data_IF_416074900824
#
_entry.id   IF_416074900824
#
_cell.length_a   1.000
_cell.length_b   1.000
_cell.length_c   1.000
_cell.angle_alpha   90.00
_cell.angle_beta   90.00
_cell.angle_gamma   90.00
#
_symmetry.space_group_name_H-M   'P 1'
#
loop_
_entity.id
_entity.type
_entity.pdbx_description
1 polymer ?
#
# COMPACT_ATOMS: atom_id res chain seq x y z
N UNK A 1 -8.16 23.84 5.96
CA UNK A 1 -7.02 23.94 6.96
C UNK A 1 -6.53 25.46 6.85
N UNK A 2 -6.11 26.09 7.85
CA UNK A 2 -4.88 27.28 8.63
C UNK A 2 -4.26 27.44 6.81
N UNK A 3 -4.19 28.73 6.46
CA UNK A 3 -3.60 29.03 5.39
C UNK A 3 -1.89 28.50 5.44
N UNK A 4 -1.17 28.88 7.10
CA UNK A 4 -0.10 28.36 6.97
C UNK A 4 -0.04 27.14 6.25
N UNK A 5 -0.70 25.71 6.63
CA UNK A 5 -0.26 24.84 5.87
C UNK A 5 -0.78 24.25 4.97
N UNK A 6 -1.54 25.66 4.08
CA UNK A 6 -1.34 25.55 3.01
C UNK A 6 -0.15 25.78 1.40
N UNK A 7 1.02 26.54 2.19
CA UNK A 7 1.97 27.00 1.48
C UNK A 7 2.93 25.57 0.88
N UNK A 8 3.28 26.02 -0.43
CA UNK A 8 4.01 24.73 -0.96
C UNK A 8 3.13 23.49 -1.26
N UNK A 9 2.12 23.61 -1.22
CA UNK A 9 1.28 22.63 -1.87
C UNK A 9 0.10 22.76 -2.97
N UNK A 10 -0.42 21.59 -3.53
CA UNK A 10 -1.59 22.20 -4.12
C UNK A 10 -2.50 21.74 -3.50
N UNK A 11 -3.76 22.30 -3.26
CA UNK A 11 -4.89 22.11 -2.36
C UNK A 11 -6.21 21.72 -3.34
N UNK A 12 -7.07 20.93 -3.06
CA UNK A 12 -8.78 21.22 -3.70
C UNK A 12 -9.44 22.42 -2.98
N UNK A 13 -9.72 22.98 -4.45
CA UNK A 13 -10.85 24.65 -3.49
C UNK A 13 -12.31 24.14 -4.16
N UNK A 14 -12.86 24.14 -3.00
CA UNK A 14 -14.22 23.76 -3.23
C UNK A 14 -14.82 25.32 -3.91
N UNK A 15 -15.58 25.11 -5.18
CA UNK A 15 -15.76 26.07 -5.53
C UNK A 15 -17.35 25.59 -5.93
N UNK A 16 -18.47 26.25 -5.62
CA UNK A 16 -19.82 26.12 -5.70
C UNK A 16 -20.52 25.70 -7.42
N UNK A 17 -19.68 26.13 -8.27
CA UNK A 17 -19.82 25.14 -9.71
C UNK A 17 -19.58 24.46 -9.77
N UNK A 18 -18.42 23.52 -9.66
CA UNK A 18 -18.56 21.93 -10.12
C UNK A 18 -18.26 21.48 -8.57
N UNK A 19 -18.38 21.71 -7.06
CA UNK A 19 -18.23 20.96 -6.29
C UNK A 19 -19.99 20.90 -5.15
N UNK A 20 -20.38 20.34 -4.83
CA UNK A 20 -21.33 20.00 -3.54
C UNK A 20 -21.02 19.51 -2.49
N UNK A 21 -21.65 20.46 -1.43
CA UNK A 21 -21.23 19.56 -0.31
C UNK A 21 -22.46 18.50 -0.37
N UNK A 22 -21.39 17.24 0.34
CA UNK A 22 -22.39 15.70 0.34
C UNK A 22 -23.52 15.79 0.64
N UNK A 23 -23.60 16.15 2.19
CA UNK A 23 -24.49 16.65 2.93
C UNK A 23 -24.11 17.51 4.69
N UNK A 24 -25.07 18.56 4.63
CA UNK A 24 -24.59 18.98 6.23
C UNK A 24 -24.59 17.73 7.33
N UNK A 25 -23.74 17.19 7.98
CA UNK A 25 -23.19 16.63 8.94
C UNK A 25 -23.10 15.63 8.55
N UNK A 26 -22.19 15.26 7.30
CA UNK A 26 -21.68 14.47 6.91
C UNK A 26 -19.82 14.50 7.18
N UNK A 27 -19.09 13.81 7.46
CA UNK A 27 -18.15 14.36 8.11
C UNK A 27 -17.43 12.82 7.94
N UNK A 28 -15.37 12.94 8.07
CA UNK A 28 -14.92 11.97 7.87
C UNK A 28 -13.30 12.11 8.99
N UNK A 29 -12.89 11.04 9.66
CA UNK A 29 -11.90 11.07 10.12
C UNK A 29 -11.22 9.72 10.30
N UNK A 30 -10.06 10.12 9.72
CA UNK A 30 -9.05 8.53 9.37
C UNK A 30 -7.85 8.65 10.77
N UNK A 31 -7.13 7.42 10.58
CA UNK A 31 -6.00 7.63 11.45
C UNK A 31 -5.33 6.46 10.75
N UNK A 32 -4.19 6.32 10.72
CA UNK A 32 -3.23 5.77 9.93
C UNK A 32 -2.16 4.78 10.89
N UNK A 33 -1.91 3.76 10.57
CA UNK A 33 -0.93 2.80 10.84
C UNK A 33 0.24 3.67 11.82
N UNK A 34 0.70 4.60 10.98
CA UNK A 34 1.65 5.51 10.86
C UNK A 34 1.71 6.52 12.34
N UNK A 35 0.45 6.85 12.87
CA UNK A 35 -0.01 7.59 13.73
C UNK A 35 -0.29 9.39 12.70
N UNK A 36 -0.25 8.55 11.63
CA UNK A 36 -1.05 10.28 11.12
C UNK A 36 -2.42 10.46 10.87
N UNK A 37 -3.01 10.87 10.86
CA UNK A 37 -4.55 11.13 10.72
C UNK A 37 -4.71 12.68 10.01
N UNK A 38 -6.34 12.44 9.52
CA UNK A 38 -7.12 13.74 8.80
C UNK A 38 -8.66 13.44 9.18
N UNK A 39 -8.88 14.46 9.06
CA UNK A 39 -10.58 14.94 9.23
C UNK A 39 -11.23 15.95 8.65
N UNK A 40 -12.18 16.01 8.35
CA UNK A 40 -13.29 17.39 7.57
C UNK A 40 -14.00 16.73 6.91
N UNK A 41 -14.57 17.78 6.12
CA UNK A 41 -15.83 17.51 5.20
C UNK A 41 -15.86 16.61 4.46
N UNK A 42 -17.46 16.53 3.76
CA UNK A 42 -17.24 15.73 2.56
C UNK A 42 -17.73 16.61 1.57
N UNK A 43 -17.13 16.47 0.64
CA UNK A 43 -18.03 17.37 -1.01
C UNK A 43 -18.32 15.68 -1.86
N UNK A 44 -18.98 16.36 -2.81
CA UNK A 44 -18.98 15.47 -4.07
C UNK A 44 -18.45 16.05 -5.45
N UNK A 45 -17.61 15.72 -5.82
CA UNK A 45 -17.07 16.41 -7.14
C UNK A 45 -16.46 14.72 -8.53
N UNK A 46 -16.74 15.42 -9.68
CA UNK A 46 -15.85 14.75 -10.46
C UNK A 46 -14.47 14.48 -10.12
N UNK A 47 -14.05 13.40 -10.16
CA UNK A 47 -12.40 12.95 -9.58
C UNK A 47 -12.51 11.99 -11.33
N UNK A 48 -11.15 12.24 -11.94
CA UNK A 48 -10.58 11.74 -12.97
C UNK A 48 -8.85 11.02 -12.84
N UNK A 49 -9.11 9.72 -13.23
CA UNK A 49 -7.72 8.90 -12.39
C UNK A 49 -7.16 8.19 -14.24
N UNK A 50 -6.14 8.61 -15.20
CA UNK A 50 -6.28 8.78 -16.12
C UNK A 50 -7.31 8.73 -16.90
N UNK A 51 -7.98 7.61 -17.76
CA UNK A 51 -9.29 7.38 -18.19
C UNK A 51 -10.25 7.42 -17.48
N UNK A 52 -9.81 6.39 -16.32
CA UNK A 52 -11.45 6.26 -15.27
C UNK A 52 -11.40 7.97 -14.39
N UNK A 53 -13.27 7.82 -15.08
CA UNK A 53 -13.92 8.81 -14.71
C UNK A 53 -14.99 8.52 -13.86
N UNK A 54 -15.09 8.93 -12.13
CA UNK A 54 -16.49 9.12 -11.13
C UNK A 54 -17.08 10.45 -11.49
N UNK A 55 -18.19 10.54 -11.63
CA UNK A 55 -19.07 11.62 -11.74
C UNK A 55 -19.05 12.23 -10.85
N UNK A 56 -19.49 11.44 -9.77
CA UNK A 56 -19.71 11.75 -8.12
C UNK A 56 -19.38 11.71 -7.01
N UNK A 57 -18.09 11.59 -7.11
CA UNK A 57 -17.27 10.91 -6.17
C UNK A 57 -17.34 11.58 -4.82
N UNK A 58 -17.41 11.20 -3.38
CA UNK A 58 -16.83 11.93 -2.34
C UNK A 58 -15.46 12.08 -2.58
N UNK A 59 -14.92 13.37 -2.08
CA UNK A 59 -14.40 13.91 -1.77
C UNK A 59 -14.10 14.44 -0.26
N UNK A 60 -13.13 13.97 0.48
CA UNK A 60 -12.66 14.10 1.85
C UNK A 60 -12.14 15.14 2.20
N UNK A 61 -12.50 16.51 2.43
CA UNK A 61 -11.69 17.76 2.01
C UNK A 61 -11.39 17.90 3.82
N UNK A 62 -9.92 17.72 3.96
CA UNK A 62 -9.26 18.16 4.81
C UNK A 62 -9.46 19.58 5.49
N UNK A 63 -10.08 19.48 6.78
CA UNK A 63 -9.93 20.46 7.31
C UNK A 63 -8.67 20.63 8.68
N UNK A 64 -8.63 19.27 8.89
CA UNK A 64 -7.38 19.21 10.06
C UNK A 64 -6.53 17.83 10.10
N UNK A 65 -5.01 18.26 9.88
CA UNK A 65 -4.13 17.13 9.43
C UNK A 65 -2.76 17.20 10.30
N UNK A 66 -2.20 16.27 10.64
CA UNK A 66 -1.25 15.65 11.32
C UNK A 66 -0.36 16.43 11.09
N UNK A 67 0.93 16.67 11.17
CA UNK A 67 2.20 17.52 11.84
C UNK A 67 3.04 16.74 10.40
N UNK A 68 2.79 15.27 10.60
CA UNK A 68 3.86 14.92 9.38
C UNK A 68 3.50 14.44 7.78
N UNK A 69 2.00 15.00 7.73
CA UNK A 69 1.55 15.32 6.29
C UNK A 69 1.45 17.43 6.23
N UNK A 70 1.76 17.65 7.16
CA UNK A 70 2.10 18.98 7.14
C UNK A 70 3.42 19.23 6.33
N UNK A 71 4.29 18.65 6.60
CA UNK A 71 6.22 18.60 6.69
C UNK A 71 6.05 17.99 4.97
N UNK A 72 5.44 16.96 4.89
CA UNK A 72 5.53 16.52 3.19
C UNK A 72 4.69 17.16 2.52
N UNK A 73 5.79 17.80 1.45
CA UNK A 73 5.13 18.45 0.27
C UNK A 73 4.76 17.58 -0.99
N UNK A 74 4.97 16.57 -0.88
CA UNK A 74 4.99 15.85 -2.75
C UNK A 74 3.75 14.77 -1.98
N UNK A 75 3.09 15.33 -1.33
CA UNK A 75 1.79 14.43 -0.93
C UNK A 75 0.17 15.35 -0.64
N UNK A 76 -0.30 15.60 -1.66
CA UNK A 76 -1.31 16.73 -1.64
C UNK A 76 -2.92 15.67 -1.04
N UNK A 77 -2.77 14.80 -0.80
CA UNK A 77 -3.24 13.78 -0.29
C UNK A 77 -3.64 12.23 -0.24
N UNK A 78 -4.68 11.88 -0.18
CA UNK A 78 -4.76 10.12 -0.77
C UNK A 78 -5.72 9.82 -1.93
N UNK A 79 -6.02 8.75 -2.27
CA UNK A 79 -6.99 8.12 -2.82
C UNK A 79 -7.31 6.45 -2.39
N UNK A 80 -7.74 6.49 -1.47
CA UNK A 80 -8.37 4.82 -1.09
C UNK A 80 -8.54 4.17 -2.20
N UNK A 81 -7.87 2.91 -2.15
CA UNK A 81 -8.27 1.88 -3.14
C UNK A 81 -8.70 0.40 -2.09
N UNK A 82 -8.66 0.71 -0.91
CA UNK A 82 -9.51 -0.33 -0.27
C UNK A 82 -10.77 -0.70 -0.74
N UNK A 83 -11.32 -1.51 0.11
CA UNK A 83 -13.26 -1.83 -0.05
C UNK A 83 -13.61 -0.88 0.50
N UNK A 84 -14.78 -0.19 0.33
CA UNK A 84 -15.84 0.55 1.26
C UNK A 84 -16.14 -0.06 2.58
N UNK A 85 -15.82 -0.78 3.16
CA UNK A 85 -16.24 -0.83 4.96
C UNK A 85 -14.79 -0.10 5.24
N UNK A 86 -13.85 -0.21 4.69
CA UNK A 86 -12.79 0.66 5.97
C UNK A 86 -13.14 2.03 5.59
N UNK A 87 -13.90 2.60 4.61
CA UNK A 87 -14.64 4.21 4.75
C UNK A 87 -14.47 5.01 6.08
N UNK A 88 -14.14 5.75 6.11
CA UNK A 88 -14.40 6.44 7.56
C UNK A 88 -15.60 7.75 7.40
N UNK A 89 -16.55 7.95 6.51
CA UNK A 89 -17.20 8.78 6.15
C UNK A 89 -18.32 8.40 7.30
N UNK A 90 -18.96 9.78 7.98
CA UNK A 90 -20.43 9.35 8.63
C UNK A 90 -21.20 10.15 8.41
N UNK A 91 -22.67 9.83 8.58
CA UNK A 91 -23.18 9.08 9.13
C UNK A 91 -23.77 7.42 8.16
N UNK A 92 -22.69 7.93 7.10
CA UNK A 92 -23.26 6.81 6.19
C UNK A 92 -22.05 6.64 5.22
N UNK A 93 -21.17 5.65 5.23
CA UNK A 93 -19.77 5.24 3.84
C UNK A 93 -20.11 5.29 3.10
N UNK A 94 -18.84 6.29 2.38
CA UNK A 94 -18.71 6.58 1.02
C UNK A 94 -18.38 5.37 0.13
N UNK A 95 -18.01 5.35 -1.35
CA UNK A 95 -17.72 4.46 -2.09
C UNK A 95 -16.02 4.88 -2.39
N UNK A 96 -15.42 3.90 -2.13
CA UNK A 96 -13.83 4.33 -2.81
C UNK A 96 -13.83 4.91 -4.19
N UNK A 97 -12.73 5.79 -4.98
CA UNK A 97 -12.56 5.92 -6.35
C UNK A 97 -13.04 4.66 -7.52
N UNK A 98 -12.29 3.54 -6.56
CA UNK A 98 -12.86 2.44 -7.55
C UNK A 98 -14.02 1.48 -7.63
N UNK A 99 -14.59 1.46 -6.21
CA UNK A 99 -15.88 1.37 -6.67
C UNK A 99 -16.99 2.09 -7.31
N UNK A 100 -16.67 3.49 -7.13
CA UNK A 100 -17.64 4.42 -7.92
C UNK A 100 -17.44 4.09 -8.93
N UNK A 101 -16.48 3.33 -10.05
CA UNK A 101 -15.99 3.47 -11.57
C UNK A 101 -15.97 2.10 -12.12
N UNK A 102 -15.81 0.77 -11.25
CA UNK A 102 -15.64 -0.71 -11.50
C UNK A 102 -16.56 -0.70 -12.60
N UNK A 103 -17.67 -0.24 -12.17
CA UNK A 103 -18.46 -0.74 -13.26
C UNK A 103 -19.12 -0.49 -14.64
N UNK A 104 -17.91 0.57 -15.01
CA UNK A 104 -17.60 1.16 -16.32
C UNK A 104 -16.83 0.59 -16.76
N UNK A 105 -15.83 -0.17 -16.28
CA UNK A 105 -14.59 -0.25 -16.52
C UNK A 105 -14.50 -2.03 -17.62
N UNK A 106 -14.07 -1.60 -18.37
CA UNK A 106 -14.13 -3.38 -19.54
C UNK A 106 -13.65 -4.58 -18.24
N UNK A 107 -13.36 -4.89 -17.48
CA UNK A 107 -13.04 -5.68 -16.27
C UNK A 107 -13.04 -4.78 -14.91
N UNK A 108 -14.10 -5.34 -13.72
CA UNK A 108 -13.48 -4.42 -12.49
C UNK A 108 -12.22 -5.10 -11.64
N UNK A 109 -11.52 -4.32 -12.27
CA UNK A 109 -10.12 -4.34 -11.59
C UNK A 109 -9.42 -3.34 -12.28
N UNK A 110 -8.15 -3.36 -11.41
CA UNK A 110 -7.01 -2.15 -11.47
C UNK A 110 -5.77 -3.00 -11.42
N UNK A 111 -4.28 -2.38 -12.02
CA UNK A 111 -3.35 -2.95 -11.54
C UNK A 111 -2.33 -2.07 -11.60
N UNK A 112 -1.05 -2.49 -10.82
CA UNK A 112 -0.06 -1.46 -10.18
C UNK A 112 1.39 -2.24 -10.69
N UNK A 113 2.13 -1.17 -11.45
CA UNK A 113 3.52 -1.77 -11.45
C UNK A 113 4.21 -0.52 -10.94
N UNK A 114 4.83 -0.70 -9.61
CA UNK A 114 5.69 0.74 -8.96
C UNK A 114 7.30 0.10 -9.41
N UNK A 115 8.17 0.84 -9.99
CA UNK A 115 9.73 0.58 -10.13
C UNK A 115 10.45 1.54 -9.28
N UNK A 116 11.65 0.66 -8.53
CA UNK A 116 12.62 1.16 -7.70
C UNK A 116 13.25 2.50 -8.74
N UNK A 117 13.14 3.30 -7.88
CA UNK A 117 13.67 4.71 -8.45
C UNK A 117 13.63 5.32 -10.18
N UNK A 118 11.67 4.68 -10.46
CA UNK A 118 11.45 5.44 -11.65
C UNK A 118 10.05 5.54 -11.19
N UNK A 119 9.66 5.80 -12.11
CA UNK A 119 8.29 5.77 -12.14
C UNK A 119 7.49 5.14 -12.82
N UNK A 120 5.97 4.59 -11.44
CA UNK A 120 5.07 3.80 -12.43
C UNK A 120 4.01 3.30 -12.94
N UNK A 121 3.17 2.57 -12.61
CA UNK A 121 1.64 2.77 -13.39
C UNK A 121 0.77 2.21 -12.28
N UNK A 122 -0.56 2.99 -12.61
CA UNK A 122 -1.90 2.41 -12.15
C UNK A 122 -2.38 1.92 -13.20
N UNK A 123 -3.40 1.33 -13.19
CA UNK A 123 -4.17 1.11 -14.84
C UNK A 123 -4.99 0.45 -14.25
N UNK A 124 -6.28 0.80 -14.66
CA UNK A 124 -7.68 0.29 -14.61
C UNK A 124 -8.62 -0.29 -15.70
N UNK A 125 -9.19 -0.77 -15.39
CA UNK A 125 -9.77 -2.29 -16.42
C UNK A 125 -9.73 -3.48 -17.40
N UNK A 126 -7.79 -3.34 -17.17
CA UNK A 126 -7.92 -3.52 -18.15
C UNK A 126 -5.93 -4.59 -17.43
N UNK A 127 -5.68 -5.75 -18.16
CA UNK A 127 -4.08 -6.11 -18.16
C UNK A 127 -3.42 -5.89 -18.79
N UNK A 128 -2.10 -5.20 -18.77
CA UNK A 128 -1.55 -5.02 -19.19
C UNK A 128 0.13 -6.14 -19.27
N UNK A 129 -0.10 -6.99 -20.81
CA UNK A 129 0.99 -8.02 -21.06
C UNK A 129 2.29 -7.58 -20.86
N UNK A 130 2.67 -6.48 -21.42
CA UNK A 130 3.49 -5.83 -21.38
C UNK A 130 4.80 -5.66 -20.06
N UNK A 131 3.92 -5.64 -19.23
CA UNK A 131 4.48 -5.33 -17.87
C UNK A 131 4.74 -6.27 -16.82
N UNK A 132 4.54 -7.96 -16.98
CA UNK A 132 4.99 -8.71 -16.54
C UNK A 132 5.16 -9.85 -17.31
N UNK A 133 6.03 -10.68 -16.79
CA UNK A 133 6.24 -11.81 -17.28
C UNK A 133 5.45 -13.38 -16.57
N UNK A 134 5.83 -14.38 -17.86
CA UNK A 134 5.18 -15.65 -17.28
C UNK A 134 3.87 -15.34 -16.90
N UNK A 135 3.39 -16.07 -15.95
CA UNK A 135 1.70 -16.17 -15.75
C UNK A 135 1.22 -15.28 -14.34
N UNK A 136 0.54 -14.79 -14.33
CA UNK A 136 -0.36 -14.01 -13.17
C UNK A 136 -0.83 -15.79 -11.81
N UNK A 137 -0.59 -15.23 -10.91
CA UNK A 137 -1.26 -16.27 -9.86
C UNK A 137 -1.81 -15.23 -9.16
N UNK A 138 -3.47 -16.12 -8.80
CA UNK A 138 -4.14 -15.58 -8.13
C UNK A 138 -4.65 -15.94 -7.04
N UNK A 139 -4.66 -15.32 -5.79
CA UNK A 139 -5.13 -15.96 -4.40
C UNK A 139 -6.51 -14.92 -4.11
N UNK A 140 -7.04 -15.81 -3.67
CA UNK A 140 -8.29 -15.68 -2.73
C UNK A 140 -8.09 -13.79 -2.12
N UNK A 141 -9.05 -13.31 -1.85
CA UNK A 141 -9.27 -12.07 -0.95
C UNK A 141 -10.51 -12.04 0.42
N UNK A 142 -9.89 -11.67 1.14
CA UNK A 142 -11.19 -11.82 2.04
C UNK A 142 -11.32 -10.26 2.76
N UNK A 143 -12.41 -9.74 1.80
CA UNK A 143 -12.27 -7.94 1.75
C UNK A 143 -13.05 -7.44 2.94
N UNK A 144 -13.55 -8.82 3.89
CA UNK A 144 -14.07 -8.30 5.30
C UNK A 144 -14.31 -7.00 6.15
N UNK A 145 -12.79 -7.23 6.26
CA UNK A 145 -11.98 -6.25 7.23
C UNK A 145 -11.76 -4.91 6.29
N UNK A 146 -12.39 -4.60 4.94
CA UNK A 146 -11.78 -3.79 3.81
C UNK A 146 -10.54 -3.25 3.55
N UNK A 147 -10.02 -4.45 3.14
CA UNK A 147 -8.41 -4.61 2.97
C UNK A 147 -8.48 -6.06 1.82
N UNK A 148 -7.37 -5.93 1.04
CA UNK A 148 -6.98 -6.67 -0.07
C UNK A 148 -6.04 -7.74 0.63
N UNK A 149 -6.44 -8.55 1.76
CA UNK A 149 -6.10 -9.62 2.73
C UNK A 149 -6.39 -10.72 2.03
N UNK A 150 -5.30 -11.74 2.34
CA UNK A 150 -4.95 -13.18 1.62
C UNK A 150 -3.97 -13.71 2.49
N UNK A 151 -4.09 -14.86 2.70
CA UNK A 151 -3.39 -15.67 3.69
C UNK A 151 -2.01 -16.22 3.42
N UNK A 152 -0.78 -16.36 3.66
CA UNK A 152 -0.06 -16.69 3.55
C UNK A 152 0.80 -18.33 4.50
N UNK A 153 1.89 -18.61 3.67
CA UNK A 153 2.04 -19.62 4.69
C UNK A 153 4.18 -20.29 4.76
N UNK A 154 3.91 -19.60 3.31
CA UNK A 154 5.34 -19.79 2.46
C UNK A 154 6.08 -18.60 2.04
N UNK A 155 7.62 -18.63 2.28
CA UNK A 155 8.47 -17.26 2.48
C UNK A 155 9.95 -18.91 2.09
N UNK A 156 11.01 -18.08 1.32
CA UNK A 156 12.20 -18.15 1.26
C UNK A 156 13.25 -17.65 1.93
N UNK A 157 14.29 -17.49 1.87
CA UNK A 157 15.80 -16.62 2.39
C UNK A 157 16.73 -17.32 1.61
N UNK A 158 17.37 -16.81 0.77
CA UNK A 158 18.44 -16.88 0.23
C UNK A 158 18.51 -18.46 -0.81
N UNK A 159 17.22 -18.47 -1.16
CA UNK A 159 16.90 -19.91 -1.76
C UNK A 159 16.64 -20.96 -1.06
N UNK A 160 16.44 -21.27 0.24
CA UNK A 160 16.46 -21.77 1.35
C UNK A 160 14.68 -21.56 1.38
N UNK A 161 13.81 -22.70 1.44
CA UNK A 161 12.11 -22.47 1.54
C UNK A 161 11.78 -22.78 2.90
N UNK A 162 10.83 -22.07 3.45
CA UNK A 162 10.33 -22.64 4.88
C UNK A 162 8.70 -22.43 4.70
N UNK A 163 8.68 -23.37 6.00
CA UNK A 163 6.90 -22.78 5.90
C UNK A 163 6.88 -22.43 7.72
N UNK A 164 6.13 -21.33 7.34
CA UNK A 164 5.14 -21.62 8.56
C UNK A 164 4.79 -21.90 9.86
N UNK A 165 4.03 -22.74 9.07
CA UNK A 165 3.29 -23.81 10.17
C UNK A 165 1.78 -23.86 9.69
N UNK A 166 1.61 -22.61 10.21
CA UNK A 166 0.26 -22.06 10.25
C UNK A 166 0.17 -21.10 8.96
N UNK A 167 -1.01 -20.82 8.80
CA UNK A 167 -1.80 -19.17 7.87
C UNK A 167 -1.37 -17.91 8.60
N UNK A 168 -0.79 -17.03 7.93
CA UNK A 168 -0.80 -15.41 8.38
C UNK A 168 -1.40 -14.89 7.36
N UNK A 169 -2.28 -13.67 7.79
CA UNK A 169 -2.91 -12.68 6.98
C UNK A 169 -2.01 -12.04 6.64
N UNK A 170 -1.92 -11.72 5.12
CA UNK A 170 -1.07 -10.30 4.71
C UNK A 170 -2.14 -9.28 3.62
N UNK A 171 -1.74 -8.16 3.44
CA UNK A 171 -2.46 -7.27 3.31
C UNK A 171 -1.64 -6.69 2.21
N UNK A 172 -2.43 -6.69 0.53
CA UNK A 172 -1.33 -5.50 -0.45
C UNK A 172 -1.53 -4.08 -0.27
N UNK A 173 -0.57 -3.40 0.29
CA UNK A 173 -0.90 -2.34 0.29
C UNK A 173 0.46 -1.35 -0.39
N UNK A 174 -0.45 -0.38 -1.30
CA UNK A 174 0.64 0.53 -1.97
C UNK A 174 0.91 1.95 -1.20
N UNK A 175 -0.06 2.53 0.12
CA UNK A 175 0.38 3.09 0.53
C UNK A 175 1.50 3.44 1.80
N UNK A 176 1.83 1.51 2.53
CA UNK A 176 2.85 1.17 3.23
C UNK A 176 3.76 0.95 2.54
N UNK A 177 5.42 1.74 2.77
CA UNK A 177 6.48 1.82 2.44
C UNK A 177 7.27 0.62 2.20
N UNK A 178 7.37 0.23 3.60
CA UNK A 178 8.55 -0.87 4.21
C UNK A 178 7.53 -2.52 3.91
N UNK A 179 7.81 -3.78 3.86
CA UNK A 179 7.40 -4.76 4.26
C UNK A 179 7.27 -4.85 5.97
N UNK A 180 6.07 -5.53 6.58
CA UNK A 180 6.02 -5.87 8.07
C UNK A 180 5.51 -7.59 7.31
N UNK A 181 6.14 -8.67 8.36
CA UNK A 181 6.09 -9.77 8.32
C UNK A 181 6.15 -10.49 9.41
N UNK A 182 5.64 -11.46 10.08
CA UNK A 182 5.57 -12.17 11.20
C UNK A 182 7.04 -12.36 12.29
N UNK A 183 7.34 -11.72 13.04
CA UNK A 183 8.84 -11.57 13.81
C UNK A 183 9.76 -12.31 13.71
N UNK A 184 9.26 -13.92 13.58
CA UNK A 184 9.85 -15.01 13.56
C UNK A 184 10.96 -14.91 12.15
N UNK A 185 10.05 -14.86 11.03
CA UNK A 185 10.68 -14.97 9.97
C UNK A 185 11.26 -13.53 9.49
N UNK A 186 10.75 -12.41 10.79
CA UNK A 186 12.08 -11.32 10.12
C UNK A 186 13.51 -11.44 10.88
N UNK A 187 13.63 -11.78 12.45
CA UNK A 187 14.48 -12.32 13.03
C UNK A 187 15.34 -13.26 12.14
N UNK A 188 14.92 -14.50 11.50
CA UNK A 188 15.34 -15.28 10.33
C UNK A 188 15.89 -14.68 9.59
N UNK A 189 15.27 -13.48 8.74
CA UNK A 189 15.94 -13.32 7.99
C UNK A 189 17.26 -12.32 7.89
N UNK A 190 16.92 -11.20 9.11
CA UNK A 190 18.63 -10.56 9.41
C UNK A 190 19.84 -11.38 9.94
N UNK A 191 18.89 -12.55 10.74
CA UNK A 191 19.96 -13.41 10.94
C UNK A 191 20.80 -13.88 10.13
N UNK A 192 20.45 -13.71 8.42
CA UNK A 192 21.46 -13.73 7.86
C UNK A 192 22.42 -12.77 6.95
N UNK A 193 22.06 -11.36 7.89
CA UNK A 193 22.82 -10.21 6.95
C UNK A 193 23.73 -10.03 8.54
N UNK A 194 25.19 -10.22 7.91
CA UNK A 194 25.89 -9.32 8.78
C UNK A 194 26.10 -8.17 9.34
N UNK A 195 26.17 -8.19 10.74
CA UNK A 195 25.76 -6.96 11.68
C UNK A 195 24.37 -6.65 11.97
N UNK A 196 23.50 -6.88 11.57
CA UNK A 196 21.70 -6.72 11.22
C UNK A 196 21.74 -6.55 13.07
N UNK A 197 20.80 -6.06 13.31
CA UNK A 197 20.12 -5.78 14.62
C UNK A 197 18.95 -4.98 14.71
N UNK A 198 18.55 -5.12 15.90
CA UNK A 198 17.18 -3.60 15.90
C UNK A 198 18.11 -2.40 16.41
N UNK A 199 17.75 -1.22 16.32
CA UNK A 199 18.52 -0.12 16.42
C UNK A 199 17.24 0.47 17.84
N UNK A 200 17.81 0.22 18.74
CA UNK A 200 16.47 0.84 19.70
C UNK A 200 15.87 2.39 19.83
N UNK A 201 16.93 3.38 19.10
CA UNK A 201 16.66 4.68 19.07
C UNK A 201 15.36 5.29 18.52
N UNK A 202 15.44 4.30 16.92
CA UNK A 202 14.05 4.33 16.05
C UNK A 202 13.07 3.08 16.08
N UNK A 203 13.72 2.36 16.85
CA UNK A 203 12.86 0.90 17.03
C UNK A 203 12.65 0.24 15.66
N UNK A 204 13.93 -0.06 14.84
CA UNK A 204 13.98 -0.78 13.72
C UNK A 204 14.90 -1.50 13.35
N UNK A 205 14.78 -2.55 12.28
CA UNK A 205 15.97 -2.95 11.93
C UNK A 205 16.59 -2.70 11.05
N UNK A 206 18.07 -2.49 11.17
CA UNK A 206 19.03 -1.46 10.92
C UNK A 206 20.01 -3.05 10.25
N UNK A 207 21.10 -1.98 9.67
CA UNK A 207 22.36 -3.07 9.25
C UNK A 207 23.68 -2.35 8.80
N UNK A 208 24.59 -2.91 8.72
CA UNK A 208 26.11 -2.08 7.87
C UNK A 208 25.50 -2.21 6.99
N UNK A 209 25.77 -0.62 6.13
CA UNK A 209 25.46 -0.57 4.92
C UNK A 209 26.26 -1.40 3.49
N UNK A 210 27.45 -1.69 4.37
CA UNK A 210 28.25 -2.76 3.41
C UNK A 210 27.95 -4.25 3.82
N UNK A 211 27.13 -4.54 4.25
CA UNK A 211 26.03 -5.60 4.51
C UNK A 211 25.34 -5.67 3.06
N UNK A 212 25.31 -7.39 2.48
CA UNK A 212 23.90 -7.43 1.11
C UNK A 212 23.43 -8.04 1.54
N UNK A 213 21.96 -7.37 2.13
CA UNK A 213 21.29 -8.51 2.23
C UNK A 213 20.61 -9.53 1.17
N UNK A 214 20.45 -10.75 1.57
CA UNK A 214 19.63 -12.02 0.53
C UNK A 214 18.71 -11.88 -0.10
N UNK A 215 17.53 -12.39 -1.11
CA UNK A 215 16.84 -12.20 -1.78
C UNK A 215 15.85 -13.07 -0.94
N UNK A 216 14.19 -12.32 -0.83
CA UNK A 216 13.45 -12.85 0.08
C UNK A 216 12.14 -13.39 -0.51
N UNK A 217 11.92 -14.74 -0.54
CA UNK A 217 10.30 -14.81 -1.41
C UNK A 217 9.16 -14.75 -0.86
N UNK A 218 8.63 -15.05 -1.46
CA UNK A 218 6.95 -15.21 -0.41
C UNK A 218 6.30 -15.67 -1.58
N UNK A 219 5.13 -16.72 -1.28
CA UNK A 219 4.74 -17.44 -1.54
C UNK A 219 3.20 -17.22 -1.96
N UNK A 220 2.83 -16.78 -3.22
CA UNK A 220 1.52 -16.29 -3.49
C UNK A 220 0.63 -17.90 -4.21
N UNK A 221 -0.44 -18.27 -3.58
CA UNK A 221 -1.05 -18.91 -4.01
C UNK A 221 0.19 -20.41 -4.83
N UNK A 222 1.09 -20.52 -4.38
CA UNK A 222 2.07 -21.66 -4.39
C UNK A 222 3.11 -21.40 -5.26
N UNK A 223 3.04 -20.37 -6.06
CA UNK A 223 3.96 -19.36 -6.65
C UNK A 223 4.93 -18.15 -5.93
N UNK A 224 6.13 -18.50 -6.04
CA UNK A 224 7.63 -17.88 -5.26
C UNK A 224 7.64 -16.64 -5.78
N UNK A 225 7.18 -15.49 -5.48
CA UNK A 225 7.94 -13.64 -5.69
C UNK A 225 8.69 -13.60 -4.66
N UNK A 226 10.19 -13.13 -5.78
CA UNK A 226 11.51 -13.05 -5.10
C UNK A 226 11.52 -11.08 -5.19
N UNK A 227 11.14 -10.42 -3.43
CA UNK A 227 12.24 -9.15 -3.33
C UNK A 227 13.71 -9.69 -3.35
N UNK A 228 14.29 -8.56 -4.36
CA UNK A 228 15.83 -8.50 -4.29
C UNK A 228 16.12 -8.00 -3.00
N UNK A 229 17.15 -8.11 -2.63
CA UNK A 229 17.85 -7.99 -1.49
C UNK A 229 18.22 -6.60 -1.17
N UNK A 230 18.40 -5.64 -2.46
CA UNK A 230 18.78 -4.72 -2.80
C UNK A 230 17.34 -3.84 -2.51
N UNK A 231 16.62 -4.28 -2.57
CA UNK A 231 14.82 -3.59 -2.43
C UNK A 231 14.59 -3.13 -0.96
N UNK A 232 15.73 -4.02 0.11
CA UNK A 232 15.31 -4.32 1.43
C UNK A 232 16.64 -3.22 1.87
N UNK A 233 17.24 -2.64 1.24
CA UNK A 233 17.85 -1.68 1.88
C UNK A 233 16.87 -0.21 1.65
N UNK A 234 16.40 0.25 2.56
CA UNK A 234 15.28 1.57 2.23
C UNK A 234 15.82 2.72 2.06
N UNK A 235 16.75 2.76 3.19
CA UNK A 235 17.23 4.05 3.51
C UNK A 235 19.05 3.85 4.24
N UNK A 236 19.76 4.32 3.37
CA UNK A 236 21.01 4.77 3.90
C UNK A 236 22.11 5.95 4.30
N UNK A 237 23.01 5.94 5.15
CA UNK A 237 23.37 7.43 6.02
C UNK A 237 22.46 7.17 7.23
N UNK A 238 22.30 6.63 8.31
CA UNK A 238 22.08 6.50 9.66
C UNK A 238 23.23 6.48 9.86
N UNK A 239 23.03 6.23 11.48
CA UNK A 239 24.51 7.06 12.47
C UNK A 239 25.29 5.53 11.84
N UNK A 240 26.28 5.92 12.58
CA UNK A 240 27.47 4.07 12.27
C UNK A 240 27.51 3.65 10.66
N UNK A 241 27.27 4.33 9.39
CA UNK A 241 26.88 3.91 8.47
C UNK A 241 25.95 3.10 8.74
N UNK A 242 24.49 2.50 8.83
CA UNK A 242 23.92 1.75 9.27
C UNK A 242 22.67 2.35 8.07
N UNK A 243 21.98 1.40 7.54
CA UNK A 243 20.85 1.34 6.46
C UNK A 243 19.53 0.52 6.92
N UNK A 244 18.47 1.46 6.89
CA UNK A 244 17.41 1.18 7.48
C UNK A 244 16.95 0.06 6.71
N UNK A 245 16.51 -1.28 7.39
CA UNK A 245 15.85 -2.28 6.87
C UNK A 245 14.50 -2.06 6.12
N UNK A 246 14.00 -2.49 5.10
CA UNK A 246 12.65 -2.58 4.16
C UNK A 246 11.82 -3.63 4.60
N UNK A 247 12.03 -4.41 5.44
CA UNK A 247 11.60 -5.48 6.53
C UNK A 247 11.64 -5.17 8.28
N UNK A 248 10.30 -5.23 8.24
CA UNK A 248 10.31 -4.93 9.44
C UNK A 248 9.83 -5.94 10.11
N UNK A 249 8.98 -6.01 11.70
CA UNK A 249 8.10 -6.87 12.17
C UNK A 249 6.61 -6.35 12.42
N UNK A 250 5.93 -7.12 12.13
CA UNK A 250 4.35 -7.28 12.20
C UNK A 250 3.47 -7.35 13.81
N UNK A 251 4.63 -7.86 14.73
CA UNK A 251 4.29 -8.13 15.89
C UNK A 251 3.07 -6.86 16.50
N UNK A 252 3.13 -6.15 16.55
CA UNK A 252 2.17 -5.02 17.12
C UNK A 252 1.28 -4.57 15.82
N UNK A 253 0.89 -5.25 14.61
CA UNK A 253 -0.23 -5.46 13.95
C UNK A 253 -0.82 -6.82 13.64
N UNK A 254 -2.50 -6.45 13.36
CA UNK A 254 -3.18 -7.28 13.36
C UNK A 254 -3.06 -8.26 12.17
N UNK A 255 -2.13 -7.91 10.85
CA UNK A 255 -1.96 -8.99 9.77
C UNK A 255 -0.78 -8.23 9.07
N UNK A 256 0.65 -9.56 8.27
CA UNK A 256 1.70 -8.61 7.65
C UNK A 256 0.93 -8.01 6.78
N UNK A 257 1.71 -6.66 6.22
CA UNK A 257 2.20 -5.80 5.37
C UNK A 257 2.74 -6.01 4.07
N UNK A 258 2.71 -6.19 2.75
CA UNK A 258 3.07 -6.59 1.72
C UNK A 258 2.97 -4.57 0.95
N UNK A 259 4.35 -3.79 1.32
CA UNK A 259 4.23 -2.69 0.96
C UNK A 259 4.92 -2.64 -0.45
N UNK A 260 5.30 -1.42 -0.55
CA UNK A 260 6.31 -0.77 -1.84
C UNK A 260 7.43 -1.94 -2.14
N UNK A 261 8.19 -1.91 -0.67
CA UNK A 261 9.28 -2.78 -0.82
C UNK A 261 9.07 -4.12 -1.58
N UNK A 262 8.18 -4.80 -1.45
CA UNK A 262 7.47 -6.04 -1.95
C UNK A 262 7.02 -5.54 -3.52
N UNK A 263 5.78 -4.49 -3.67
CA UNK A 263 5.32 -4.19 -4.99
C UNK A 263 6.28 -3.65 -5.69
N UNK A 264 7.42 -3.35 -5.83
CA UNK A 264 8.51 -2.50 -6.36
C UNK A 264 9.20 -4.08 -7.21
N UNK A 265 8.79 -4.91 -6.66
CA UNK A 265 9.50 -6.79 -7.27
C UNK A 265 8.46 -7.06 -8.22
N UNK A 266 7.05 -7.22 -8.05
CA UNK A 266 6.05 -7.90 -8.64
C UNK A 266 4.96 -6.79 -9.30
N UNK A 267 4.61 -7.30 -10.16
CA UNK A 267 3.12 -6.62 -11.23
C UNK A 267 2.08 -7.45 -10.15
N UNK A 268 1.33 -6.36 -9.69
CA UNK A 268 -0.08 -6.79 -8.86
C UNK A 268 -0.95 -6.47 -9.60
N UNK A 269 -1.76 -7.51 -9.72
CA UNK A 269 -3.91 -7.18 -10.14
C UNK A 269 -4.50 -7.20 -8.94
N UNK A 270 -5.63 -6.43 -8.72
CA UNK A 270 -6.37 -6.55 -7.85
C UNK A 270 -7.83 -6.15 -8.53
N UNK A 271 -8.56 -7.66 -8.67
CA UNK A 271 -9.70 -7.99 -9.49
C UNK A 271 -10.74 -8.49 -8.35
N UNK A 272 -11.78 -7.94 -9.51
CA UNK A 272 -13.06 -8.33 -8.61
C UNK A 272 -13.94 -8.87 -9.71
N UNK A 273 -13.44 -9.31 -11.14
CA UNK A 273 -14.38 -9.56 -12.52
C UNK A 273 -14.30 -10.66 -11.99
N UNK A 274 -14.29 -11.64 -10.86
CA UNK A 274 -14.87 -13.12 -10.97
C UNK A 274 -15.95 -13.22 -9.85
N UNK A 275 -16.53 -12.34 -9.44
CA UNK A 275 -17.93 -12.39 -8.32
C UNK A 275 -16.90 -12.18 -7.28
N UNK A 276 -16.41 -12.65 -6.47
CA UNK A 276 -15.13 -12.75 -5.78
C UNK A 276 -13.98 -11.74 -5.58
N UNK A 277 -13.70 -11.27 -4.82
CA UNK A 277 -12.03 -10.30 -5.11
C UNK A 277 -10.89 -11.54 -5.07
N UNK A 278 -9.84 -10.97 -5.65
CA UNK A 278 -8.95 -12.07 -5.50
C UNK A 278 -7.53 -10.77 -5.86
N UNK A 279 -6.19 -11.04 -5.44
CA UNK A 279 -5.48 -10.48 -5.75
C UNK A 279 -4.25 -11.22 -6.93
N UNK A 280 -3.98 -10.62 -7.87
CA UNK A 280 -3.21 -11.86 -8.97
C UNK A 280 -1.51 -10.98 -9.04
N UNK A 281 -0.78 -11.53 -9.02
CA UNK A 281 0.70 -11.16 -8.99
C UNK A 281 1.28 -11.95 -10.27
N UNK A 282 2.55 -11.33 -10.58
CA UNK A 282 3.36 -11.60 -11.52
C UNK A 282 4.85 -11.36 -11.43
N UNK A 283 5.68 -11.39 -12.14
CA UNK A 283 7.17 -11.53 -12.21
C UNK A 283 7.34 -10.08 -12.93
N UNK A 284 7.44 -8.69 -12.25
CA UNK A 284 7.18 -7.75 -13.52
C UNK A 284 8.54 -7.83 -14.93
N UNK A 285 8.17 -7.47 -16.22
CA UNK A 285 8.66 -7.40 -17.26
C UNK A 285 10.35 -6.34 -16.65
#
# INVERSE_FOLDING_TARGET
MPAANLTGRSYYTVTGTTSKLLKKGFTFGTSYGDGGHASGSVYVDKVAVGSATATSQAVEAATSVSSGYISNRDIDGMLGMGFTDANSVRPTQQNTFFDSVKTSLVKPLFAVTFKHSAAGSLDFGYINSTKYTGKLSYAPVDASSGYWKFPLRRYGINGTNYNYGVNFDAIVDTGTTLMYLPDNIVKLYYSKVPGAAIDTSIGAWTFPCTSTPPPLGLFVNGTKYTVPGKFINWQSGLANNHCWGGLQSSANLPFAILGSVFLKAVYAVFDESTGSARIGIAKQA
#
